data_IF_387082389555
#
_entry.id   IF_387082389555
#
_cell.length_a   1.000
_cell.length_b   1.000
_cell.length_c   1.000
_cell.angle_alpha   90.00
_cell.angle_beta   90.00
_cell.angle_gamma   90.00
#
_symmetry.space_group_name_H-M   'P 1'
#
loop_
_entity.id
_entity.type
_entity.pdbx_description
1 polymer ?
#
# COMPACT_ATOMS: atom_id res chain seq x y z
N UNK A 1 -58.22 -5.15 25.57
CA UNK A 1 -56.69 -5.28 24.82
C UNK A 1 -57.01 -2.92 24.71
N UNK A 2 -55.67 -2.84 25.85
CA UNK A 2 -55.71 -1.39 25.55
C UNK A 2 -55.53 -0.74 24.52
N UNK A 3 -56.40 0.08 24.08
CA UNK A 3 -55.73 0.83 22.72
C UNK A 3 -54.48 1.53 23.20
N UNK A 4 -54.54 2.12 24.61
CA UNK A 4 -53.32 3.35 24.65
C UNK A 4 -52.11 2.41 24.80
N UNK A 5 -51.98 1.56 25.23
CA UNK A 5 -50.48 0.73 25.34
C UNK A 5 -50.07 0.46 24.19
N UNK A 6 -51.43 0.38 22.97
CA UNK A 6 -50.72 -0.09 22.01
C UNK A 6 -50.40 1.41 20.89
N UNK A 7 -50.77 2.21 21.06
CA UNK A 7 -50.34 3.57 20.46
C UNK A 7 -49.20 4.21 21.27
N UNK A 8 -48.64 3.86 22.58
CA UNK A 8 -47.51 4.26 22.89
C UNK A 8 -46.57 3.32 22.54
N UNK A 9 -46.38 1.89 21.99
CA UNK A 9 -45.31 1.21 21.47
C UNK A 9 -45.63 1.69 19.69
N UNK A 10 -46.69 1.94 19.53
CA UNK A 10 -46.27 2.50 17.98
C UNK A 10 -45.40 3.77 17.80
N UNK A 11 -45.63 4.75 18.75
CA UNK A 11 -45.18 6.07 18.78
C UNK A 11 -43.70 5.85 19.06
N UNK A 12 -43.45 4.56 20.04
CA UNK A 12 -41.96 4.62 20.47
C UNK A 12 -40.94 4.17 19.31
N UNK A 13 -42.03 3.22 18.16
CA UNK A 13 -41.22 2.48 17.22
C UNK A 13 -40.60 3.61 16.24
N UNK A 14 -41.78 4.90 15.87
CA UNK A 14 -41.79 5.43 14.98
C UNK A 14 -40.64 6.73 15.23
N UNK A 15 -40.29 6.54 16.19
CA UNK A 15 -39.24 8.00 17.26
C UNK A 15 -37.72 7.36 17.11
N UNK A 16 -37.55 5.76 16.82
CA UNK A 16 -36.57 5.08 17.17
C UNK A 16 -35.66 5.21 15.05
N UNK A 17 -37.02 5.71 14.38
CA UNK A 17 -36.40 4.97 12.76
C UNK A 17 -35.73 6.41 12.19
N UNK A 18 -36.02 7.47 13.02
CA UNK A 18 -35.05 8.60 12.72
C UNK A 18 -34.12 8.89 12.51
N UNK A 19 -33.22 7.84 12.27
CA UNK A 19 -31.78 8.31 12.34
C UNK A 19 -30.98 8.78 11.27
N UNK A 20 -31.26 10.47 11.04
CA UNK A 20 -31.05 10.68 10.02
C UNK A 20 -29.55 10.39 9.50
N UNK A 21 -29.59 9.29 8.50
CA UNK A 21 -28.19 9.15 7.92
C UNK A 21 -28.03 10.93 7.26
N UNK A 22 -26.86 11.73 8.07
CA UNK A 22 -26.03 12.66 7.34
C UNK A 22 -25.65 12.13 6.44
N UNK A 23 -26.00 12.41 5.07
CA UNK A 23 -24.79 12.50 3.74
C UNK A 23 -23.55 12.57 3.82
N UNK A 24 -22.69 11.94 3.70
CA UNK A 24 -21.58 11.68 3.56
C UNK A 24 -21.62 12.68 3.20
N UNK A 25 -20.54 13.82 3.40
CA UNK A 25 -19.96 14.92 2.57
C UNK A 25 -18.76 14.10 1.25
N UNK A 26 -19.20 13.72 -0.19
CA UNK A 26 -17.75 13.19 -0.63
C UNK A 26 -16.87 14.28 -0.02
N UNK A 27 -15.72 13.83 0.50
CA UNK A 27 -14.56 15.25 0.77
C UNK A 27 -13.75 14.85 -0.68
N UNK A 28 -13.77 16.63 -0.94
CA UNK A 28 -12.69 16.59 -2.23
C UNK A 28 -11.36 16.96 -1.68
N UNK A 29 -11.14 16.15 -2.42
CA UNK A 29 -9.43 16.41 -2.31
C UNK A 29 -8.64 16.69 -3.61
N UNK A 30 -7.78 17.78 -2.70
CA UNK A 30 -6.31 18.08 -3.87
C UNK A 30 -5.33 17.32 -3.38
N UNK A 31 -4.84 16.94 -4.36
CA UNK A 31 -3.31 16.32 -4.75
C UNK A 31 -2.26 16.55 -3.70
N UNK A 32 -2.11 17.75 -3.87
CA UNK A 32 -1.16 18.28 -2.59
C UNK A 32 -1.92 17.96 -1.18
N UNK A 33 -2.92 18.30 -0.64
CA UNK A 33 -3.32 17.88 1.13
C UNK A 33 -3.92 16.24 0.86
N UNK A 34 -3.28 15.49 -0.15
CA UNK A 34 -3.95 14.46 0.24
C UNK A 34 -2.10 13.89 0.14
N UNK A 35 -1.35 14.12 -0.85
CA UNK A 35 -0.08 13.80 -0.77
C UNK A 35 0.28 14.19 0.70
N UNK A 36 0.41 15.02 1.37
CA UNK A 36 0.80 15.71 2.78
C UNK A 36 0.11 14.45 3.75
N UNK A 37 -1.32 14.37 3.61
CA UNK A 37 -1.60 13.01 4.61
C UNK A 37 -1.15 12.23 4.56
N UNK A 38 -1.27 11.21 3.29
CA UNK A 38 -0.63 9.40 2.73
C UNK A 38 0.97 9.66 3.02
N UNK A 39 1.96 10.38 2.96
CA UNK A 39 3.09 10.48 2.55
C UNK A 39 3.77 11.13 4.23
N UNK A 40 3.49 12.04 4.94
CA UNK A 40 3.38 12.91 5.85
C UNK A 40 4.81 13.40 5.63
N UNK A 41 4.70 13.85 4.36
CA UNK A 41 5.84 14.97 3.69
C UNK A 41 5.08 16.48 3.88
N UNK A 42 5.01 17.73 4.93
CA UNK A 42 4.59 18.59 5.14
C UNK A 42 5.30 19.93 4.65
N UNK A 43 4.82 19.63 2.98
CA UNK A 43 5.47 21.30 2.19
C UNK A 43 3.82 21.11 1.72
N UNK A 44 3.47 22.46 1.57
CA UNK A 44 2.64 23.39 1.75
C UNK A 44 2.29 24.20 0.31
N UNK A 45 0.77 24.48 -0.55
CA UNK A 45 1.35 25.26 -1.88
C UNK A 45 1.45 24.52 -3.13
N UNK A 46 1.27 24.81 -3.74
CA UNK A 46 1.04 24.66 -5.29
C UNK A 46 2.22 23.14 -5.31
N UNK A 47 1.74 22.33 -5.87
CA UNK A 47 2.79 21.19 -6.60
C UNK A 47 3.96 21.44 -7.11
N UNK A 48 3.76 22.21 -7.82
CA UNK A 48 4.70 22.48 -8.64
C UNK A 48 6.32 23.37 -7.74
N UNK A 49 5.98 23.88 -6.66
CA UNK A 49 6.73 24.36 -5.93
C UNK A 49 7.45 23.01 -4.94
N UNK A 50 6.61 21.99 -5.05
CA UNK A 50 6.83 21.15 -3.79
C UNK A 50 8.51 20.97 -3.92
N UNK A 51 9.08 20.19 -5.33
CA UNK A 51 10.24 20.16 -5.52
C UNK A 51 11.60 20.68 -4.48
N UNK A 52 11.38 22.44 -5.04
CA UNK A 52 11.86 23.44 -4.58
C UNK A 52 11.85 23.78 -3.11
N UNK A 53 10.59 23.56 -2.33
CA UNK A 53 10.64 23.44 -0.69
C UNK A 53 11.10 22.19 0.21
N UNK A 54 10.95 21.29 -0.54
CA UNK A 54 11.88 19.54 -0.66
C UNK A 54 13.46 20.41 -0.28
N UNK A 55 14.31 21.12 -0.83
CA UNK A 55 15.64 21.43 -0.88
C UNK A 55 15.83 21.57 0.63
N UNK A 56 17.11 21.18 1.23
CA UNK A 56 17.32 20.89 2.95
C UNK A 56 16.40 20.97 3.50
N UNK A 57 15.23 20.10 3.66
CA UNK A 57 14.43 19.59 4.12
C UNK A 57 14.04 18.21 4.57
N UNK A 58 13.86 17.55 2.98
CA UNK A 58 13.71 16.07 2.38
C UNK A 58 14.96 15.54 1.47
N UNK A 59 15.33 14.57 1.63
CA UNK A 59 15.75 14.14 0.65
C UNK A 59 15.48 14.31 -0.65
N UNK A 60 15.77 13.84 -2.10
CA UNK A 60 15.15 14.07 -3.15
C UNK A 60 16.14 13.03 -3.81
N UNK A 61 15.90 12.30 -5.00
CA UNK A 61 16.39 11.81 -6.28
C UNK A 61 15.60 11.30 -7.22
N UNK A 62 16.29 10.19 -8.17
CA UNK A 62 15.28 9.64 -9.17
C UNK A 62 14.95 8.08 -8.92
N UNK A 63 15.31 7.62 -7.64
CA UNK A 63 14.87 6.14 -7.67
C UNK A 63 13.68 5.97 -6.57
N UNK A 64 12.70 5.70 -7.23
CA UNK A 64 11.49 5.32 -6.60
C UNK A 64 11.67 4.58 -5.27
N UNK A 65 10.99 5.15 -4.09
CA UNK A 65 10.68 4.71 -2.86
C UNK A 65 9.40 4.88 -2.43
N UNK A 66 8.57 3.27 -1.46
CA UNK A 66 7.42 3.53 -1.33
C UNK A 66 7.23 4.77 -0.43
N UNK A 67 6.33 5.00 -0.34
CA UNK A 67 6.13 6.20 0.77
C UNK A 67 6.56 7.58 0.09
N UNK A 68 7.27 7.30 -0.94
CA UNK A 68 8.12 8.78 -1.45
C UNK A 68 6.67 9.56 -2.46
N UNK A 69 7.49 10.70 -2.65
CA UNK A 69 6.22 11.57 -3.42
C UNK A 69 6.74 11.87 -5.01
N UNK A 70 6.17 11.62 -6.27
CA UNK A 70 6.63 11.83 -7.13
C UNK A 70 5.85 13.33 -7.97
N UNK A 71 6.72 14.06 -7.60
CA UNK A 71 6.72 15.38 -8.10
C UNK A 71 6.67 15.59 -9.80
N UNK A 72 5.56 16.33 -10.22
CA UNK A 72 5.40 16.32 -11.52
C UNK A 72 5.40 18.11 -12.40
N UNK A 73 6.36 18.21 -13.22
CA UNK A 73 6.49 19.41 -13.65
C UNK A 73 4.98 19.99 -14.42
N UNK A 74 5.05 21.22 -14.41
CA UNK A 74 3.85 22.04 -15.23
C UNK A 74 3.92 21.84 -16.52
N UNK A 75 2.98 21.61 -17.05
CA UNK A 75 2.42 21.39 -18.36
C UNK A 75 1.40 22.69 -18.85
N UNK A 76 1.50 23.16 -19.83
CA UNK A 76 0.44 23.79 -20.71
C UNK A 76 -1.18 23.38 -19.43
N UNK A 77 -1.60 22.22 -20.01
CA UNK A 77 -2.68 21.58 -19.52
C UNK A 77 -2.85 21.13 -17.99
N UNK A 78 -1.84 20.96 -17.29
CA UNK A 78 -1.22 20.85 -15.81
C UNK A 78 -0.46 21.91 -14.61
N UNK A 79 -1.00 23.47 -15.26
CA UNK A 79 -0.25 24.74 -14.77
C UNK A 79 0.72 24.30 -13.75
N UNK A 80 0.10 24.13 -12.13
CA UNK A 80 0.30 23.71 -11.15
C UNK A 80 1.13 22.65 -10.63
N UNK A 81 1.32 21.94 -11.93
CA UNK A 81 1.79 20.74 -11.75
C UNK A 81 1.24 19.80 -10.96
N UNK A 82 1.84 18.39 -10.44
CA UNK A 82 0.92 17.52 -9.44
C UNK A 82 2.24 16.77 -8.88
N UNK A 83 1.51 16.12 -7.74
CA UNK A 83 2.23 15.21 -7.10
C UNK A 83 1.13 14.45 -6.36
N UNK A 84 1.86 12.40 -6.61
CA UNK A 84 1.51 11.61 -6.29
C UNK A 84 2.09 10.77 -5.09
N UNK A 85 1.96 9.90 -4.41
CA UNK A 85 2.75 9.40 -3.39
C UNK A 85 3.02 7.62 -4.37
N UNK A 86 3.70 6.91 -4.18
CA UNK A 86 4.22 6.11 -4.61
C UNK A 86 3.66 5.23 -3.30
N UNK A 87 2.92 4.20 -3.79
CA UNK A 87 2.22 3.24 -2.58
C UNK A 87 3.07 1.54 -2.56
N UNK A 88 3.40 1.81 -3.78
CA UNK A 88 4.51 0.30 -4.13
C UNK A 88 5.57 1.05 -5.53
N UNK A 89 6.93 -0.05 -5.56
CA UNK A 89 7.24 -0.26 -6.86
C UNK A 89 7.76 -1.91 -6.98
N UNK A 90 6.87 -2.01 -8.26
CA UNK A 90 6.82 -2.93 -9.19
C UNK A 90 8.38 -3.23 -9.66
N UNK A 91 8.62 -2.47 -10.55
CA UNK A 91 9.75 -2.71 -10.86
C UNK A 91 11.01 -1.31 -10.92
N UNK A 92 11.88 -1.19 -11.61
CA UNK A 92 12.96 -0.12 -12.09
C UNK A 92 12.35 0.71 -12.89
N UNK A 93 11.02 0.63 -13.33
CA UNK A 93 10.77 1.37 -14.47
C UNK A 93 8.90 1.26 -14.11
N UNK A 94 8.51 0.77 -13.14
CA UNK A 94 6.84 0.76 -12.82
C UNK A 94 6.57 1.23 -11.23
N UNK A 95 6.07 1.85 -10.98
CA UNK A 95 5.42 2.02 -9.70
C UNK A 95 3.67 2.34 -9.63
N UNK A 96 3.31 1.63 -8.22
CA UNK A 96 1.65 2.10 -8.15
C UNK A 96 2.02 3.47 -7.58
N UNK A 97 1.06 4.34 -7.69
CA UNK A 97 0.29 5.40 -7.43
C UNK A 97 -0.47 5.52 -6.39
N UNK A 98 -0.84 6.28 -5.12
CA UNK A 98 -2.02 6.87 -4.83
C UNK A 98 -2.11 8.39 -4.53
N UNK A 99 -2.91 8.99 -5.22
CA UNK A 99 -3.37 10.40 -5.03
C UNK A 99 -4.69 10.51 -5.42
N UNK A 100 -4.63 11.85 -5.68
CA UNK A 100 -6.02 12.50 -5.64
C UNK A 100 -6.18 13.40 -6.62
N UNK A 101 -7.27 13.50 -7.24
CA UNK A 101 -7.50 15.06 -8.45
C UNK A 101 -6.84 14.83 -9.41
N UNK A 102 -6.75 13.44 -9.97
CA UNK A 102 -6.31 13.53 -11.26
C UNK A 102 -7.28 13.08 -12.28
N UNK A 103 -7.65 11.31 -12.66
CA UNK A 103 -8.61 11.32 -13.65
C UNK A 103 -10.15 11.55 -13.50
N UNK A 104 -10.31 12.86 -12.06
CA UNK A 104 -11.41 12.91 -11.32
C UNK A 104 -11.23 13.86 -10.69
N UNK A 105 -12.08 15.28 -10.73
CA UNK A 105 -11.66 16.43 -9.63
C UNK A 105 -12.12 15.47 -8.24
N UNK A 106 -11.44 15.87 -7.40
CA UNK A 106 -11.56 15.80 -6.12
C UNK A 106 -11.45 14.34 -5.62
N UNK A 107 -11.18 13.31 -6.61
CA UNK A 107 -11.12 11.49 -6.14
C UNK A 107 -9.65 11.38 -5.54
N UNK A 108 -9.94 10.06 -5.53
CA UNK A 108 -8.31 9.52 -5.00
C UNK A 108 -8.47 8.51 -6.00
N UNK A 109 -7.40 7.89 -6.67
CA UNK A 109 -7.27 6.84 -6.97
C UNK A 109 -6.02 6.10 -6.24
N UNK A 110 -6.16 4.94 -6.27
CA UNK A 110 -5.43 3.95 -5.18
C UNK A 110 -4.77 3.10 -5.92
N UNK A 111 -3.17 2.96 -6.16
CA UNK A 111 -2.83 1.78 -6.27
C UNK A 111 -2.60 1.89 -8.27
N UNK A 112 -2.68 2.74 -8.56
CA UNK A 112 -2.98 3.26 -10.18
C UNK A 112 -1.37 2.82 -10.41
N UNK A 113 -1.30 2.52 -11.66
CA UNK A 113 0.10 2.34 -12.48
C UNK A 113 0.49 3.77 -12.73
N UNK A 114 1.96 3.42 -12.74
CA UNK A 114 2.73 4.45 -13.48
C UNK A 114 3.96 3.80 -14.08
N UNK A 115 4.43 4.32 -15.06
CA UNK A 115 5.31 3.98 -15.85
C UNK A 115 6.74 4.81 -16.33
N UNK A 116 7.85 4.62 -15.67
CA UNK A 116 8.81 5.22 -16.44
C UNK A 116 9.28 5.23 -18.19
N UNK A 117 9.14 6.23 -18.92
CA UNK A 117 8.71 6.17 -20.55
C UNK A 117 10.21 7.17 -20.63
N UNK A 118 11.05 7.13 -20.02
CA UNK A 118 12.22 8.24 -20.34
C UNK A 118 13.26 7.35 -21.11
N UNK A 119 13.74 8.15 -21.90
CA UNK A 119 14.85 6.92 -22.65
C UNK A 119 16.03 6.31 -21.75
N UNK A 120 16.62 7.62 -20.63
CA UNK A 120 17.63 7.41 -19.79
C UNK A 120 17.07 6.52 -18.50
N UNK A 121 15.94 5.73 -18.64
CA UNK A 121 15.24 5.32 -17.44
C UNK A 121 15.52 6.10 -15.88
N UNK A 122 15.40 7.42 -16.12
CA UNK A 122 15.62 8.15 -14.82
C UNK A 122 14.48 8.80 -14.10
N UNK A 123 13.58 8.44 -14.68
CA UNK A 123 11.52 8.61 -14.39
C UNK A 123 11.86 10.24 -13.93
N UNK A 124 12.25 11.15 -15.55
CA UNK A 124 11.91 12.14 -15.85
C UNK A 124 11.01 12.33 -17.08
N UNK A 125 10.41 11.27 -17.13
CA UNK A 125 9.19 11.25 -17.96
C UNK A 125 8.45 10.07 -17.62
N UNK A 126 7.12 10.55 -17.24
CA UNK A 126 6.01 8.99 -16.93
C UNK A 126 4.89 9.18 -17.75
N UNK A 127 4.37 7.80 -17.77
CA UNK A 127 3.25 7.57 -18.44
C UNK A 127 2.45 7.50 -16.70
N UNK A 128 1.08 7.98 -16.83
CA UNK A 128 0.06 7.43 -15.41
C UNK A 128 -0.92 7.15 -15.76
N UNK A 129 -1.55 5.79 -15.43
CA UNK A 129 -3.41 5.52 -15.42
C UNK A 129 -4.15 6.90 -15.39
N UNK A 130 -5.15 6.83 -16.31
CA UNK A 130 -6.24 7.60 -16.86
C UNK A 130 -7.36 6.83 -16.60
N UNK A 131 -8.47 7.02 -15.89
CA UNK A 131 -9.58 6.34 -14.97
C UNK A 131 -10.15 6.18 -16.38
N UNK A 132 -10.57 7.19 -17.05
CA UNK A 132 -11.67 6.97 -18.27
C UNK A 132 -11.45 6.33 -19.76
N UNK A 133 -10.22 6.02 -19.39
CA UNK A 133 -9.14 5.15 -20.43
C UNK A 133 -9.53 3.25 -19.90
N UNK A 134 -9.50 3.45 -18.29
CA UNK A 134 -9.06 2.27 -18.00
C UNK A 134 -7.87 1.40 -17.96
N UNK A 135 -6.73 2.41 -18.18
CA UNK A 135 -5.65 2.23 -18.82
C UNK A 135 -4.75 3.06 -18.54
N UNK A 136 -3.19 3.33 -18.72
CA UNK A 136 -2.06 3.95 -18.65
C UNK A 136 -3.04 5.10 -19.82
N UNK A 137 -2.72 6.61 -19.40
CA UNK A 137 -3.10 7.45 -20.37
C UNK A 137 -1.88 7.05 -21.61
N UNK A 138 -2.88 8.27 -22.35
CA UNK A 138 -1.40 8.06 -23.87
C UNK A 138 -0.33 9.19 -23.61
N UNK A 139 -0.65 10.05 -23.13
CA UNK A 139 0.40 11.34 -22.57
C UNK A 139 1.18 11.13 -21.64
N UNK A 140 2.45 11.19 -21.97
CA UNK A 140 3.73 11.38 -21.20
C UNK A 140 3.48 12.83 -20.54
N UNK A 141 4.20 12.33 -18.94
CA UNK A 141 4.28 13.77 -18.10
C UNK A 141 5.48 14.10 -17.33
N UNK A 142 6.55 15.17 -17.60
CA UNK A 142 7.70 15.04 -17.14
C UNK A 142 7.12 15.55 -15.58
N UNK A 143 8.57 15.17 -15.12
CA UNK A 143 8.69 14.87 -13.60
C UNK A 143 10.10 15.82 -13.09
N UNK A 144 9.78 15.76 -12.10
CA UNK A 144 11.22 16.25 -11.51
C UNK A 144 12.07 15.61 -10.23
N UNK A 145 11.76 14.03 -10.08
CA UNK A 145 11.78 12.90 -9.14
C UNK A 145 11.19 12.98 -8.04
N UNK A 146 11.28 12.44 -7.32
CA UNK A 146 10.85 11.64 -6.03
C UNK A 146 11.51 12.66 -4.95
N UNK A 147 10.33 13.10 -3.33
CA UNK A 147 10.88 13.55 -2.41
C UNK A 147 10.63 12.52 -1.68
N UNK A 148 11.65 12.20 -0.83
CA UNK A 148 11.50 10.80 0.50
C UNK A 148 11.26 11.43 1.58
N UNK A 149 9.80 10.87 1.98
CA UNK A 149 9.26 11.30 3.67
C UNK A 149 10.56 10.77 4.75
N UNK A 150 10.89 9.56 4.21
CA UNK A 150 11.49 8.58 5.45
C UNK A 150 10.60 8.13 6.40
N UNK A 151 9.80 7.60 5.70
CA UNK A 151 8.59 7.19 6.31
C UNK A 151 8.16 6.31 5.28
N UNK A 152 7.39 4.89 6.27
CA UNK A 152 6.91 3.78 5.28
C UNK A 152 5.22 4.79 4.86
N UNK A 153 4.65 4.25 3.84
CA UNK A 153 3.21 4.77 3.23
C UNK A 153 2.24 4.58 4.66
N UNK A 154 1.68 5.41 4.87
CA UNK A 154 0.37 5.91 5.79
C UNK A 154 -0.67 4.29 5.05
N UNK A 155 -0.46 4.19 4.09
CA UNK A 155 -1.93 3.67 3.84
C UNK A 155 -2.29 2.26 4.04
N UNK A 156 -0.77 1.59 4.33
CA UNK A 156 -0.52 0.08 4.67
C UNK A 156 -1.32 -0.12 6.03
N UNK A 157 -1.81 0.63 7.13
CA UNK A 157 -2.11 0.50 8.47
C UNK A 157 -3.75 -0.39 8.59
N UNK A 158 -4.50 -0.06 7.64
CA UNK A 158 -5.43 -0.96 7.60
C UNK A 158 -5.66 -2.78 7.42
N UNK A 159 -4.63 -3.08 7.22
CA UNK A 159 -4.43 -4.53 6.64
C UNK A 159 -3.46 -4.99 7.26
N UNK A 160 -2.99 -4.64 8.23
CA UNK A 160 -2.24 -5.01 9.50
C UNK A 160 -2.90 -5.97 10.45
N UNK A 161 -4.10 -5.59 10.98
CA UNK A 161 -4.62 -5.91 12.27
C UNK A 161 -5.02 -7.93 11.74
N UNK A 162 -5.34 -7.63 10.44
CA UNK A 162 -5.93 -9.21 10.25
C UNK A 162 -4.79 -10.31 9.68
N UNK A 163 -3.76 -9.42 9.28
CA UNK A 163 -2.75 -10.12 8.49
C UNK A 163 -1.69 -10.93 10.26
N UNK A 164 -1.34 -9.80 11.01
CA UNK A 164 -1.21 -10.10 12.24
C UNK A 164 -1.56 -11.04 13.34
N UNK A 165 -3.20 -11.30 13.55
CA UNK A 165 -3.69 -12.41 13.98
C UNK A 165 -3.56 -13.79 13.03
N UNK A 166 -3.98 -13.76 11.67
CA UNK A 166 -3.17 -14.93 11.03
C UNK A 166 -2.07 -15.52 11.41
N UNK A 167 -0.70 -14.91 11.74
CA UNK A 167 0.61 -14.99 11.61
C UNK A 167 0.78 -15.62 12.88
N UNK A 168 -0.19 -15.02 14.37
CA UNK A 168 0.26 -15.33 15.87
C UNK A 168 -0.86 -16.78 15.25
N UNK A 169 -2.03 -17.02 14.93
CA UNK A 169 -2.69 -18.18 14.93
C UNK A 169 -1.87 -19.75 14.24
N UNK A 170 -1.10 -19.23 13.01
CA UNK A 170 0.11 -19.77 12.71
C UNK A 170 1.29 -20.52 13.75
N UNK A 171 1.72 -19.38 13.85
CA UNK A 171 3.12 -20.02 14.63
C UNK A 171 2.78 -20.69 15.97
N UNK A 172 0.92 -20.35 16.40
CA UNK A 172 1.12 -21.28 17.71
C UNK A 172 0.54 -22.75 17.31
N UNK A 173 -0.36 -22.61 15.75
CA UNK A 173 -0.44 -24.01 15.60
C UNK A 173 1.12 -24.58 15.24
N UNK A 174 1.48 -24.38 14.50
CA UNK A 174 3.16 -24.99 14.46
C UNK A 174 3.96 -25.02 15.57
N UNK A 175 4.19 -24.25 16.73
CA UNK A 175 4.73 -24.72 18.18
C UNK A 175 3.87 -25.74 18.90
N UNK A 176 2.69 -26.26 18.77
CA UNK A 176 1.73 -27.32 19.06
C UNK A 176 2.10 -28.37 18.60
N UNK A 177 2.31 -28.94 17.32
CA UNK A 177 2.72 -29.57 16.58
C UNK A 177 3.96 -29.83 16.54
N UNK A 178 5.08 -29.25 16.45
CA UNK A 178 6.64 -29.56 16.76
C UNK A 178 6.68 -30.03 18.45
N UNK A 179 6.13 -29.56 19.26
CA UNK A 179 5.88 -30.49 21.23
C UNK A 179 5.40 -31.45 21.11
N UNK A 180 4.54 -32.25 19.53
CA UNK A 180 3.47 -33.13 19.76
C UNK A 180 4.72 -34.20 19.33
N UNK A 181 5.15 -33.78 18.15
CA UNK A 181 6.51 -34.23 17.54
C UNK A 181 7.64 -35.12 18.30
N UNK A 182 7.87 -33.93 19.34
CA UNK A 182 9.34 -33.90 19.72
C UNK A 182 8.57 -35.05 21.14
N UNK A 183 7.52 -35.17 21.41
CA UNK A 183 6.96 -36.07 22.57
C UNK A 183 6.84 -37.65 22.03
N UNK A 184 6.12 -38.06 20.50
CA UNK A 184 6.60 -39.05 20.38
C UNK A 184 7.82 -39.57 19.67
N UNK A 185 9.10 -39.40 19.50
CA UNK A 185 10.23 -39.24 19.21
C UNK A 185 10.69 -39.59 20.17
N UNK A 186 10.47 -39.68 21.61
CA UNK A 186 11.35 -39.46 23.07
C UNK A 186 10.69 -41.01 23.84
N UNK A 187 9.60 -41.50 23.20
CA UNK A 187 9.37 -42.65 23.09
C UNK A 187 9.65 -43.97 22.82
N UNK A 188 10.40 -43.71 21.87
CA UNK A 188 10.68 -44.90 20.67
C UNK A 188 11.88 -45.29 20.92
N UNK A 189 13.32 -44.37 21.47
CA UNK A 189 14.44 -44.97 21.80
C UNK A 189 14.87 -45.83 22.91
N UNK A 190 13.83 -46.70 23.53
CA UNK A 190 14.24 -47.42 24.02
C UNK A 190 14.18 -49.02 23.62
N UNK A 191 14.81 -49.38 22.67
CA UNK A 191 15.10 -50.93 22.28
C UNK A 191 16.50 -51.61 21.21
N UNK A 192 16.98 -51.75 22.08
CA UNK A 192 18.46 -52.28 21.28
C UNK A 192 18.31 -52.70 20.63
N UNK A 193 19.57 -52.72 19.74
CA UNK A 193 20.16 -54.30 19.00
C UNK A 193 21.51 -53.65 18.66
N UNK A 194 22.57 -54.46 18.34
CA UNK A 194 23.70 -54.55 18.16
C UNK A 194 24.33 -54.68 16.90
N UNK A 195 24.88 -54.17 16.27
CA UNK A 195 26.39 -53.77 15.57
C UNK A 195 26.15 -55.65 14.72
N UNK A 196 27.34 -55.51 14.01
CA UNK A 196 28.44 -54.85 13.20
C UNK A 196 28.63 -55.21 11.59
N UNK A 197 29.56 -54.31 11.01
CA UNK A 197 30.22 -54.60 9.90
C UNK A 197 30.33 -55.12 8.65
N UNK A 198 30.99 -53.86 7.47
CA UNK A 198 31.76 -54.57 6.28
C UNK A 198 31.06 -53.41 5.30
N UNK A 199 32.20 -52.39 5.05
CA UNK A 199 33.36 -53.18 4.10
C UNK A 199 33.14 -52.03 2.39
N UNK A 200 33.82 -51.09 2.23
CA UNK A 200 34.64 -51.09 0.87
C UNK A 200 33.31 -50.53 -0.40
N UNK A 201 33.31 -49.63 -1.37
CA UNK A 201 35.05 -49.38 -2.12
C UNK A 201 34.68 -47.85 -2.65
N UNK A 202 35.36 -47.16 -3.08
CA UNK A 202 36.21 -46.38 -4.20
C UNK A 202 35.34 -46.93 -5.56
N UNK A 203 35.06 -45.74 -6.20
CA UNK A 203 35.40 -45.53 -7.77
C UNK A 203 34.89 -44.55 -7.76
N UNK A 204 35.58 -43.11 -8.26
CA UNK A 204 36.86 -42.29 -9.43
C UNK A 204 35.64 -42.50 -10.96
N UNK A 205 36.01 -41.45 -11.35
CA UNK A 205 36.13 -40.96 -12.54
C UNK A 205 35.05 -40.38 -13.76
N UNK A 206 34.57 -39.61 -13.73
CA UNK A 206 35.13 -38.65 -15.34
C UNK A 206 33.77 -38.80 -15.89
N UNK A 207 32.91 -37.84 -16.82
CA UNK A 207 33.45 -37.14 -17.43
C UNK A 207 32.58 -35.86 -17.55
#
# INVERSE_FOLDING_TARGET
>A
MNFKALAARFALMVSCGLMTATPAAAQFWQCVTFARSASGIEIRGNANTWWSQAEGRYERGHTPKAGSVLAFSPTSRMRVGHVAMVSKVVSDREVLLTHANWSRRGAIETNVRAIDVSSAGDWSMVKVWYGPQGDLGTSAYPTKGFIYSGRAPALDTETQPAMQMASINTSTSATARANAVSAAASSASRGGFSDPRHIFTLVDSRF
#
